data_IF_022215355824
#
_entry.id   IF_022215355824
#
_cell.length_a   1.000
_cell.length_b   1.000
_cell.length_c   1.000
_cell.angle_alpha   90.00
_cell.angle_beta   90.00
_cell.angle_gamma   90.00
#
_symmetry.space_group_name_H-M   'P 1'
#
loop_
_entity.id
_entity.type
_entity.pdbx_description
1 polymer ?
#
# COMPACT_ATOMS: atom_id res chain seq x y z
N UNK A 1 0.83 23.94 13.30
CA UNK A 1 1.31 23.10 13.91
C UNK A 1 0.29 22.79 15.53
N UNK A 2 0.18 22.01 16.01
CA UNK A 2 -0.59 21.56 16.75
C UNK A 2 0.41 20.75 17.93
N UNK A 3 -0.03 20.84 19.23
CA UNK A 3 0.56 19.81 20.27
C UNK A 3 -0.75 19.49 21.22
N UNK A 4 -0.23 18.05 22.01
CA UNK A 4 -1.76 17.53 22.66
C UNK A 4 -0.87 18.23 23.63
N UNK A 5 -1.38 18.80 24.37
CA UNK A 5 -0.79 19.73 25.86
C UNK A 5 -1.31 18.71 27.22
N UNK A 6 -2.19 18.23 27.00
CA UNK A 6 -2.88 17.46 27.84
C UNK A 6 -3.78 16.05 27.67
N UNK A 7 -3.68 15.13 28.04
CA UNK A 7 -3.67 13.90 27.80
C UNK A 7 -4.74 12.94 29.13
N UNK A 8 -5.81 12.56 29.06
CA UNK A 8 -6.70 11.92 30.19
C UNK A 8 -6.89 10.44 29.55
N UNK A 9 -5.90 9.44 29.70
CA UNK A 9 -6.21 8.23 29.45
C UNK A 9 -5.60 7.41 30.22
N UNK A 10 -6.17 6.09 30.23
CA UNK A 10 -5.83 5.15 31.34
C UNK A 10 -4.87 4.19 30.47
N UNK A 11 -4.54 4.31 29.06
CA UNK A 11 -3.50 3.61 28.04
C UNK A 11 -2.11 4.27 27.65
N UNK A 12 -1.23 3.36 27.60
CA UNK A 12 -0.14 4.20 27.11
C UNK A 12 -0.60 4.71 25.46
N UNK A 13 0.25 5.59 25.08
CA UNK A 13 0.03 6.35 24.10
C UNK A 13 1.27 7.02 23.18
N UNK A 14 1.63 6.23 22.20
CA UNK A 14 2.75 6.58 21.20
C UNK A 14 2.03 7.00 20.09
N UNK A 15 3.50 8.18 19.45
CA UNK A 15 3.28 8.82 18.24
C UNK A 15 4.21 7.87 17.13
N UNK A 16 3.40 7.77 16.00
CA UNK A 16 4.11 7.19 14.40
C UNK A 16 5.91 7.41 14.62
N UNK A 17 5.63 9.09 14.91
CA UNK A 17 7.12 9.46 14.54
C UNK A 17 8.32 8.97 15.88
N UNK A 18 8.26 8.30 16.49
CA UNK A 18 8.60 7.89 18.32
C UNK A 18 8.69 8.81 18.45
N UNK A 19 7.98 10.07 18.99
CA UNK A 19 8.53 11.45 19.68
C UNK A 19 7.43 11.41 20.39
N UNK A 20 7.54 12.26 21.77
CA UNK A 20 7.03 12.29 22.47
C UNK A 20 5.33 13.03 22.67
N UNK A 21 4.00 12.65 22.72
CA UNK A 21 2.96 12.76 22.43
C UNK A 21 2.83 14.65 22.58
N UNK A 22 3.40 15.38 23.55
CA UNK A 22 3.39 16.39 23.96
C UNK A 22 4.24 17.03 23.14
N UNK A 23 4.71 16.57 22.02
CA UNK A 23 5.59 17.56 20.97
C UNK A 23 4.91 18.19 19.94
N UNK A 24 5.22 19.10 19.70
CA UNK A 24 4.40 20.30 18.80
C UNK A 24 4.73 19.24 17.47
N UNK A 25 3.29 19.22 16.25
CA UNK A 25 3.51 18.41 15.26
C UNK A 25 2.55 19.28 14.31
N UNK A 26 2.91 18.48 13.11
CA UNK A 26 1.92 19.34 11.93
C UNK A 26 2.65 20.56 11.09
N UNK A 27 2.53 20.28 10.34
CA UNK A 27 2.66 21.38 8.75
C UNK A 27 1.21 21.33 8.08
N UNK A 28 0.98 22.30 7.64
CA UNK A 28 -0.12 22.28 6.64
C UNK A 28 -0.12 21.22 6.04
N UNK A 29 -1.25 20.32 5.69
CA UNK A 29 -1.71 18.84 4.94
C UNK A 29 -0.31 17.52 5.69
N UNK A 30 0.54 17.73 6.72
CA UNK A 30 0.57 16.68 7.24
C UNK A 30 -0.53 16.30 8.59
N UNK A 31 -0.11 14.87 8.39
CA UNK A 31 -0.95 13.90 9.19
C UNK A 31 0.20 12.94 10.11
N UNK A 32 -0.05 12.66 11.24
CA UNK A 32 0.33 12.40 12.32
C UNK A 32 -0.61 11.02 12.78
N UNK A 33 -0.12 9.90 13.04
CA UNK A 33 -0.71 8.82 13.74
C UNK A 33 -0.56 8.60 15.46
N UNK A 34 -1.26 8.51 16.27
CA UNK A 34 -1.42 8.27 17.64
C UNK A 34 -2.05 7.00 17.49
N UNK A 35 -1.16 6.17 17.99
CA UNK A 35 -1.52 4.46 18.81
C UNK A 35 -1.90 4.50 19.95
N UNK A 36 -2.71 4.31 20.38
CA UNK A 36 -3.54 4.05 21.84
C UNK A 36 -3.93 2.31 21.93
N UNK A 37 -2.77 2.02 23.30
CA UNK A 37 -2.60 0.61 23.63
C UNK A 37 -3.95 -0.09 23.42
N UNK A 38 -4.06 -1.13 22.92
CA UNK A 38 -5.14 -1.79 23.57
C UNK A 38 -6.88 -1.28 22.53
N UNK A 39 -6.83 -0.45 22.11
CA UNK A 39 -7.73 0.53 21.46
C UNK A 39 -7.73 0.33 19.90
N UNK A 40 -6.84 1.41 19.34
CA UNK A 40 -6.75 1.85 18.01
C UNK A 40 -5.72 2.79 17.95
N UNK A 41 -6.31 3.40 16.13
CA UNK A 41 -5.19 4.34 16.14
C UNK A 41 -6.49 5.65 15.87
N UNK A 42 -5.61 7.10 16.30
CA UNK A 42 -6.36 8.52 15.82
C UNK A 42 -5.30 8.78 15.11
N UNK A 43 -5.82 9.13 13.75
CA UNK A 43 -5.26 9.86 12.75
C UNK A 43 -5.16 11.40 12.96
N UNK A 44 -4.82 11.91 13.04
CA UNK A 44 -4.66 13.53 13.15
C UNK A 44 -3.98 14.63 12.30
N UNK A 45 -4.65 14.75 11.31
CA UNK A 45 -3.99 15.83 10.11
C UNK A 45 -4.58 17.29 10.76
N UNK A 46 -3.25 17.71 10.31
CA UNK A 46 -3.66 19.42 9.98
C UNK A 46 -4.25 19.78 8.85
N UNK A 47 -5.37 20.59 8.77
CA UNK A 47 -6.42 21.11 8.05
C UNK A 47 -5.25 22.94 7.36
N UNK A 48 -6.34 23.36 6.76
CA UNK A 48 -6.14 24.64 5.98
C UNK A 48 -6.46 25.55 7.10
N UNK A 49 -6.30 26.68 7.52
CA UNK A 49 -7.00 27.88 8.53
C UNK A 49 -7.22 27.15 9.90
N UNK A 50 -5.96 26.38 10.23
CA UNK A 50 -5.80 25.70 12.26
C UNK A 50 -7.05 25.00 12.41
N UNK A 51 -7.69 24.44 10.92
CA UNK A 51 -8.26 23.26 11.44
C UNK A 51 -7.54 22.18 11.60
N UNK A 52 -8.21 20.66 12.59
CA UNK A 52 -7.56 19.28 12.74
C UNK A 52 -8.89 18.64 12.19
N UNK A 53 -8.53 17.39 11.60
CA UNK A 53 -8.87 16.59 10.99
C UNK A 53 -8.68 15.34 11.78
N UNK A 54 -9.68 15.09 12.91
CA UNK A 54 -9.67 13.74 13.83
C UNK A 54 -10.07 12.76 13.52
N UNK A 55 -9.39 11.55 12.34
CA UNK A 55 -10.43 10.43 12.07
C UNK A 55 -11.57 10.60 11.20
N UNK A 56 -11.72 11.66 10.75
CA UNK A 56 -12.78 12.50 9.61
C UNK A 56 -14.02 13.52 10.83
N UNK A 57 -13.70 13.51 11.62
CA UNK A 57 -14.35 14.89 12.61
C UNK A 57 -13.26 15.89 12.45
N UNK A 58 -14.30 17.12 12.68
CA UNK A 58 -13.40 18.17 11.84
C UNK A 58 -13.50 19.10 13.45
N UNK A 59 -12.58 19.31 13.54
CA UNK A 59 -11.95 20.93 14.71
C UNK A 59 -11.61 21.86 14.17
N UNK A 60 -12.09 23.00 14.12
CA UNK A 60 -11.77 24.23 13.67
C UNK A 60 -11.47 25.21 15.13
N UNK A 61 -10.40 26.10 15.13
CA UNK A 61 -10.17 26.99 15.98
C UNK A 61 -10.48 28.59 15.28
N UNK A 62 -11.09 29.53 15.84
CA UNK A 62 -11.25 30.96 15.31
C UNK A 62 -9.66 31.60 15.51
N UNK A 63 -8.58 31.47 14.90
CA UNK A 63 -8.16 32.05 15.08
C UNK A 63 -8.34 33.95 14.57
N UNK A 64 -8.03 34.59 15.42
CA UNK A 64 -8.46 36.19 15.58
C UNK A 64 -7.16 36.69 14.48
N UNK A 65 -7.42 37.75 13.89
CA UNK A 65 -6.81 38.41 13.36
C UNK A 65 -4.90 38.89 13.97
N UNK A 66 -4.26 38.51 13.87
CA UNK A 66 -3.20 38.67 14.74
C UNK A 66 -2.41 38.09 15.88
N UNK A 67 -2.61 37.11 16.13
CA UNK A 67 -2.45 36.08 16.92
C UNK A 67 -0.98 35.48 16.50
N UNK A 68 0.03 35.43 17.18
CA UNK A 68 1.31 34.89 16.57
C UNK A 68 0.99 33.29 16.50
N UNK A 69 1.75 32.71 15.70
CA UNK A 69 2.32 31.26 14.84
C UNK A 69 2.41 30.06 16.08
N UNK A 70 1.52 30.23 17.49
CA UNK A 70 1.74 29.52 18.15
C UNK A 70 0.88 28.02 17.67
N UNK A 71 1.82 26.74 18.38
CA UNK A 71 1.29 25.36 18.24
C UNK A 71 -0.38 25.63 19.10
N UNK A 72 -1.32 24.76 18.11
CA UNK A 72 -2.57 24.78 18.92
C UNK A 72 -2.58 23.69 19.92
N UNK A 73 -2.54 24.60 21.22
CA UNK A 73 -3.11 23.62 22.29
C UNK A 73 -3.95 22.78 22.76
N UNK A 74 -4.01 21.07 22.19
CA UNK A 74 -4.86 19.95 21.80
C UNK A 74 -4.89 19.31 23.26
N UNK A 75 -6.05 19.35 23.96
CA UNK A 75 -6.29 18.48 24.87
C UNK A 75 -7.11 17.02 24.16
N UNK A 76 -6.67 15.96 24.92
CA UNK A 76 -6.84 14.24 24.32
C UNK A 76 -7.66 13.68 25.53
N UNK A 77 -8.81 13.02 25.47
CA UNK A 77 -9.69 12.02 26.25
C UNK A 77 -9.57 10.68 25.56
N UNK A 78 -9.49 9.76 26.10
CA UNK A 78 -9.43 8.53 25.37
C UNK A 78 -10.39 7.47 26.49
N UNK A 79 -11.43 7.21 26.37
CA UNK A 79 -12.91 6.44 26.83
C UNK A 79 -12.53 4.92 26.44
N UNK A 80 -12.44 4.07 27.65
CA UNK A 80 -12.36 2.54 27.46
C UNK A 80 -13.10 1.95 26.39
N UNK A 81 -14.12 2.63 26.15
CA UNK A 81 -14.57 2.27 24.25
C UNK A 81 -14.20 2.54 22.93
N UNK A 82 -13.16 2.40 22.78
CA UNK A 82 -12.55 3.10 21.93
C UNK A 82 -12.78 4.33 21.41
N UNK A 83 -13.63 4.73 22.05
CA UNK A 83 -14.08 6.61 21.66
C UNK A 83 -13.25 7.72 22.62
N UNK A 84 -12.75 8.85 21.47
CA UNK A 84 -12.18 10.00 21.95
C UNK A 84 -13.17 10.97 21.85
N UNK A 85 -12.19 12.12 22.91
CA UNK A 85 -12.72 13.49 22.73
C UNK A 85 -11.13 14.28 22.49
N UNK A 86 -11.50 15.15 21.54
CA UNK A 86 -10.33 15.80 21.15
C UNK A 86 -11.19 17.37 21.49
N UNK A 87 -9.71 18.03 21.83
CA UNK A 87 -10.21 19.64 21.52
C UNK A 87 -9.26 20.92 22.15
N UNK A 88 -9.47 22.41 21.54
CA UNK A 88 -9.03 23.29 21.44
C UNK A 88 -8.40 23.43 23.64
N UNK A 89 -7.66 23.55 23.85
CA UNK A 89 -7.38 24.41 25.04
C UNK A 89 -7.74 25.61 24.75
N UNK A 90 -8.48 26.16 25.48
CA UNK A 90 -8.85 27.71 26.15
C UNK A 90 -9.05 28.26 27.28
N UNK A 91 -8.50 29.18 27.66
CA UNK A 91 -8.20 30.37 28.55
C UNK A 91 -9.78 31.30 29.01
N UNK A 92 -10.48 30.73 28.22
CA UNK A 92 -11.85 32.31 27.97
C UNK A 92 -12.39 31.41 27.78
N UNK A 93 -13.56 30.03 28.97
CA UNK A 93 -14.85 29.59 28.36
C UNK A 93 -15.13 28.83 27.08
N UNK A 94 -16.23 28.49 26.91
CA UNK A 94 -16.53 27.13 26.14
C UNK A 94 -14.93 26.45 25.20
N UNK A 95 -14.82 25.37 25.93
CA UNK A 95 -13.97 24.60 24.71
C UNK A 95 -14.68 24.08 23.69
N UNK A 96 -13.98 24.18 22.13
CA UNK A 96 -14.49 23.60 21.01
C UNK A 96 -13.84 22.08 20.94
N UNK A 97 -14.38 21.45 21.16
CA UNK A 97 -14.21 20.25 21.37
C UNK A 97 -15.62 18.81 20.30
N UNK A 98 -14.59 18.08 19.46
CA UNK A 98 -14.92 17.19 18.71
C UNK A 98 -15.27 15.57 19.11
N UNK A 99 -15.83 14.69 18.61
CA UNK A 99 -15.80 13.50 19.22
C UNK A 99 -15.75 12.49 18.39
N UNK A 100 -14.80 11.11 18.61
CA UNK A 100 -15.13 9.81 17.74
C UNK A 100 -14.60 9.15 17.93
N UNK A 101 -14.41 8.17 17.11
CA UNK A 101 -13.95 6.31 17.12
C UNK A 101 -12.50 6.54 16.69
N UNK A 102 -11.48 5.60 17.60
CA UNK A 102 -10.27 5.11 17.13
C UNK A 102 -10.15 4.21 16.37
N UNK A 103 -9.44 4.04 15.10
CA UNK A 103 -9.69 3.14 14.18
C UNK A 103 -8.96 1.77 14.97
N UNK A 104 -9.74 0.83 14.34
CA UNK A 104 -9.28 -0.27 15.64
C UNK A 104 -7.76 -1.06 15.07
N UNK A 105 -7.33 -1.74 16.20
CA UNK A 105 -5.80 -2.69 15.98
C UNK A 105 -6.49 -3.81 14.98
N UNK A 106 -5.20 -3.97 14.01
CA UNK A 106 -5.77 -5.28 13.18
C UNK A 106 -5.38 -6.41 14.24
N UNK A 107 -6.34 -7.43 13.74
CA UNK A 107 -5.72 -8.79 14.47
C UNK A 107 -4.39 -9.53 13.75
N UNK A 108 -3.68 -9.54 15.09
CA UNK A 108 -2.44 -10.13 14.40
C UNK A 108 -2.47 -11.78 15.13
N UNK A 109 -2.63 -12.70 14.19
CA UNK A 109 -2.57 -14.10 14.61
C UNK A 109 -0.64 -14.85 15.35
N UNK A 110 -0.98 -15.37 16.73
CA UNK A 110 0.49 -16.01 16.69
C UNK A 110 0.72 -17.09 16.38
N UNK A 111 -0.24 -17.67 15.50
CA UNK A 111 0.45 -18.91 15.16
C UNK A 111 0.89 -18.22 13.34
N UNK A 112 0.72 -17.42 13.13
CA UNK A 112 1.12 -16.72 11.47
C UNK A 112 2.27 -16.28 11.96
N UNK A 113 2.85 -15.29 12.89
CA UNK A 113 4.14 -15.08 13.88
C UNK A 113 4.81 -16.41 14.29
N UNK A 114 4.28 -17.04 14.37
CA UNK A 114 5.12 -18.17 14.35
C UNK A 114 5.53 -19.00 13.45
N UNK A 115 4.82 -18.46 12.38
CA UNK A 115 5.10 -19.55 10.83
C UNK A 115 6.21 -18.47 10.09
N UNK A 116 5.62 -16.97 10.24
CA UNK A 116 7.21 -16.34 9.88
C UNK A 116 8.19 -16.15 9.96
N UNK A 117 8.63 -16.60 11.88
CA UNK A 117 9.74 -16.81 12.50
C UNK A 117 10.18 -18.01 11.90
N UNK A 118 9.58 -19.09 11.22
CA UNK A 118 10.36 -20.05 10.91
C UNK A 118 10.98 -19.94 9.07
N UNK A 119 10.22 -18.95 9.12
CA UNK A 119 10.34 -18.59 7.34
C UNK A 119 11.81 -17.32 7.60
N UNK A 120 11.89 -16.68 8.48
CA UNK A 120 12.97 -15.78 9.36
C UNK A 120 14.39 -16.84 9.42
N UNK A 121 14.02 -17.70 10.31
CA UNK A 121 14.97 -18.75 10.50
C UNK A 121 15.40 -19.68 9.50
N UNK A 122 14.79 -20.06 8.61
CA UNK A 122 15.17 -20.75 7.28
C UNK A 122 15.85 -19.73 5.93
N UNK A 123 15.80 -18.51 6.58
CA UNK A 123 16.62 -17.11 5.50
C UNK A 123 15.19 -17.11 4.14
N UNK A 124 14.07 -17.70 4.63
CA UNK A 124 13.43 -17.64 3.14
C UNK A 124 12.83 -15.99 3.06
N UNK A 125 12.22 -15.38 4.23
CA UNK A 125 12.54 -14.58 4.84
C UNK A 125 13.97 -13.87 5.56
N UNK A 126 14.16 -12.34 5.27
CA UNK A 126 13.95 -11.70 4.22
C UNK A 126 14.09 -12.24 2.81
N UNK A 127 14.08 -11.87 1.74
CA UNK A 127 14.62 -12.28 0.61
C UNK A 127 16.41 -12.01 0.63
N UNK A 128 16.94 -13.15 0.04
CA UNK A 128 18.49 -12.69 0.27
C UNK A 128 19.62 -11.69 -0.51
N UNK A 129 19.71 -11.00 0.55
CA UNK A 129 20.76 -9.70 0.12
C UNK A 129 21.80 -9.94 -0.66
N UNK A 130 21.55 -8.59 -2.04
CA UNK A 130 22.54 -8.79 -3.22
C UNK A 130 23.87 -8.48 -2.03
N UNK A 131 25.04 -8.48 -2.20
CA UNK A 131 26.22 -7.96 -1.75
C UNK A 131 26.17 -7.27 -1.85
N UNK A 132 25.75 -6.02 -3.49
CA UNK A 132 26.28 -5.07 -3.44
C UNK A 132 24.99 -4.06 -3.22
N UNK A 133 24.18 -4.62 -2.32
CA UNK A 133 22.59 -3.89 -1.61
C UNK A 133 22.46 -4.08 -0.53
N UNK A 134 23.18 -4.36 0.69
CA UNK A 134 22.98 -4.80 2.06
C UNK A 134 21.73 -4.45 2.23
N UNK A 135 20.60 -4.28 1.90
CA UNK A 135 19.36 -3.78 2.55
C UNK A 135 19.62 -3.16 3.95
N UNK A 136 18.80 -3.89 4.91
CA UNK A 136 18.36 -3.26 6.33
C UNK A 136 19.04 -4.25 6.84
N UNK A 137 19.86 -4.50 8.30
CA UNK A 137 20.12 -4.97 8.55
C UNK A 137 18.27 -5.53 9.66
N UNK A 138 18.57 -6.77 10.61
CA UNK A 138 17.52 -7.75 11.30
C UNK A 138 17.59 -6.28 12.44
N UNK A 139 18.08 -5.59 13.18
CA UNK A 139 18.40 -4.86 14.32
C UNK A 139 17.44 -3.23 13.99
N UNK A 140 18.42 -2.80 12.69
CA UNK A 140 17.35 -1.59 11.77
C UNK A 140 16.00 -1.64 12.02
N UNK A 141 15.46 -2.97 10.95
CA UNK A 141 14.35 -3.35 11.21
C UNK A 141 13.06 -3.54 12.36
N UNK A 142 14.17 -4.02 13.28
CA UNK A 142 14.01 -4.36 14.66
C UNK A 142 13.28 -2.85 15.66
N UNK A 143 14.60 -1.82 15.39
CA UNK A 143 13.75 -0.42 15.80
C UNK A 143 13.01 0.08 15.21
N UNK A 144 12.97 0.17 13.55
CA UNK A 144 11.53 0.93 12.84
C UNK A 144 10.12 -0.18 13.54
N UNK A 145 10.16 -1.39 13.54
CA UNK A 145 9.03 -2.26 14.36
C UNK A 145 8.74 -1.56 15.57
N UNK A 146 9.56 -1.62 16.52
CA UNK A 146 9.29 -0.86 17.99
C UNK A 146 8.89 0.62 17.69
N UNK A 147 9.27 1.35 16.65
CA UNK A 147 8.50 2.49 16.24
C UNK A 147 7.66 2.91 15.69
N UNK A 148 7.28 2.19 14.73
CA UNK A 148 5.70 1.77 14.11
C UNK A 148 4.62 1.02 14.57
N UNK A 149 5.01 -0.37 15.45
CA UNK A 149 4.42 -0.93 15.68
C UNK A 149 4.22 -1.39 17.24
N UNK A 150 4.09 -0.40 17.99
CA UNK A 150 4.57 -0.21 19.49
C UNK A 150 3.27 -0.89 20.33
N UNK A 151 2.24 -1.24 19.63
CA UNK A 151 1.06 -1.87 20.50
C UNK A 151 1.20 -3.40 20.45
N UNK A 152 2.17 -4.04 19.81
CA UNK A 152 2.03 -5.51 20.06
C UNK A 152 3.49 -5.98 20.05
N UNK A 153 3.65 -7.42 20.74
CA UNK A 153 4.93 -7.93 20.82
C UNK A 153 5.52 -8.31 19.56
N UNK A 154 4.60 -8.48 18.46
CA UNK A 154 5.29 -8.90 17.04
C UNK A 154 5.34 -7.52 16.36
N UNK A 155 6.43 -6.77 16.80
CA UNK A 155 6.08 -5.14 15.83
C UNK A 155 7.68 -6.13 14.89
N UNK A 156 8.40 -6.91 15.57
CA UNK A 156 9.60 -7.36 14.59
C UNK A 156 9.18 -7.69 13.19
N UNK A 157 8.29 -8.81 13.43
CA UNK A 157 7.33 -9.18 12.14
C UNK A 157 6.73 -8.66 11.44
N UNK A 158 6.07 -8.24 11.92
CA UNK A 158 5.23 -6.69 11.17
C UNK A 158 6.09 -5.48 10.21
N UNK A 159 7.41 -5.71 10.74
CA UNK A 159 8.38 -4.47 10.04
C UNK A 159 8.54 -5.47 8.83
N UNK A 160 8.83 -6.45 8.84
CA UNK A 160 10.16 -8.31 8.11
C UNK A 160 9.06 -8.09 7.24
N UNK A 161 7.50 -8.68 7.17
CA UNK A 161 6.75 -8.57 6.33
C UNK A 161 6.26 -7.54 5.57
N UNK A 162 6.70 -6.28 5.61
CA UNK A 162 6.57 -4.67 4.67
C UNK A 162 7.92 -4.70 4.07
N UNK A 163 9.24 -4.84 4.52
CA UNK A 163 9.96 -5.07 4.40
C UNK A 163 10.66 -6.12 2.76
N UNK A 164 9.78 -7.72 3.28
CA UNK A 164 10.24 -8.58 2.47
C UNK A 164 9.29 -7.96 0.87
N UNK A 165 8.28 -7.94 1.32
CA UNK A 165 7.27 -7.23 0.06
C UNK A 165 8.11 -6.24 -0.54
N UNK A 166 8.85 -5.68 -0.12
CA UNK A 166 9.85 -4.62 -1.11
C UNK A 166 11.05 -4.90 -1.42
N UNK A 167 11.24 -6.07 -1.09
CA UNK A 167 12.43 -7.16 -1.43
C UNK A 167 12.29 -7.67 -2.88
N UNK A 168 12.80 -8.28 -3.65
CA UNK A 168 12.12 -9.46 -4.83
C UNK A 168 11.27 -10.34 -4.34
N UNK A 169 10.85 -10.93 -2.93
CA UNK A 169 10.33 -11.61 -2.33
C UNK A 169 8.44 -11.06 -2.82
N UNK A 170 8.59 -9.95 -3.33
CA UNK A 170 7.44 -9.89 -3.68
C UNK A 170 6.39 -10.98 -4.75
N UNK A 171 7.43 -11.04 -5.90
CA UNK A 171 6.76 -12.21 -6.85
C UNK A 171 6.35 -13.07 -6.26
N UNK A 172 6.84 -13.74 -5.25
CA UNK A 172 5.89 -14.89 -4.58
C UNK A 172 4.43 -14.78 -4.57
N UNK A 173 4.01 -13.49 -3.67
CA UNK A 173 2.60 -13.62 -3.41
C UNK A 173 2.06 -13.04 -4.12
N UNK A 174 2.89 -12.21 -5.58
CA UNK A 174 1.90 -11.81 -6.79
C UNK A 174 1.63 -13.26 -7.64
N UNK A 175 2.86 -14.05 -7.57
CA UNK A 175 2.39 -14.86 -8.39
C UNK A 175 1.34 -16.24 -7.92
N UNK A 176 1.17 -16.15 -7.16
CA UNK A 176 0.40 -17.44 -6.49
C UNK A 176 -1.03 -16.57 -6.29
N UNK A 177 -1.14 -15.71 -5.99
CA UNK A 177 -2.61 -14.99 -5.79
C UNK A 177 -3.35 -14.41 -7.13
N UNK A 178 -2.39 -14.00 -8.28
CA UNK A 178 -3.13 -13.97 -9.65
C UNK A 178 -3.48 -15.01 -9.94
N UNK A 179 -2.39 -16.24 -9.83
CA UNK A 179 -2.86 -17.51 -10.95
C UNK A 179 -4.40 -18.59 -9.38
N UNK A 180 -4.84 -17.48 -8.53
CA UNK A 180 -5.73 -17.91 -7.89
C UNK A 180 -7.13 -17.85 -7.98
N UNK A 181 -8.19 -19.02 -8.35
CA UNK A 181 -9.73 -18.97 -8.37
C UNK A 181 -10.06 -18.19 -7.81
N UNK A 182 -10.21 -16.89 -7.58
CA UNK A 182 -11.30 -16.36 -6.60
C UNK A 182 -12.64 -16.35 -6.28
N UNK A 183 -13.10 -16.85 -7.22
CA UNK A 183 -14.34 -17.41 -7.16
C UNK A 183 -15.17 -18.90 -7.37
N UNK A 184 -13.76 -19.13 -6.77
CA UNK A 184 -14.12 -20.83 -6.05
C UNK A 184 -13.58 -21.48 -5.06
N UNK A 185 -14.37 -22.11 -4.14
CA UNK A 185 -13.95 -23.37 -3.15
C UNK A 185 -14.19 -24.26 -3.51
N UNK A 186 -13.47 -24.97 -3.09
CA UNK A 186 -13.72 -26.53 -3.61
C UNK A 186 -12.82 -27.34 -1.97
N UNK A 187 -13.74 -27.92 -1.44
CA UNK A 187 -13.11 -28.49 0.01
C UNK A 187 -12.92 -27.61 0.81
N UNK A 188 -13.18 -26.34 1.10
CA UNK A 188 -12.46 -25.52 1.75
C UNK A 188 -11.19 -24.65 0.96
N UNK A 189 -11.31 -25.08 0.24
CA UNK A 189 -9.85 -24.01 -0.46
C UNK A 189 -9.78 -23.79 -1.75
N UNK A 190 -9.42 -22.54 -1.92
CA UNK A 190 -9.46 -21.50 -3.43
C UNK A 190 -8.51 -22.67 -4.49
N UNK A 191 -8.77 -22.92 -5.81
CA UNK A 191 -8.06 -23.51 -6.30
C UNK A 191 -6.64 -22.12 -7.06
N UNK A 192 -5.78 -22.91 -7.54
CA UNK A 192 -4.83 -22.73 -8.00
C UNK A 192 -4.71 -23.28 -9.37
N UNK A 193 -3.94 -22.24 -10.61
CA UNK A 193 -3.97 -23.04 -11.74
C UNK A 193 -2.33 -23.17 -12.19
N UNK A 194 -1.86 -23.76 -11.19
CA UNK A 194 -0.53 -24.74 -11.58
C UNK A 194 0.19 -24.62 -12.73
N UNK A 195 -0.34 -24.64 -14.02
CA UNK A 195 -0.20 -24.96 -15.32
C UNK A 195 0.31 -23.77 -15.56
N UNK A 196 -0.36 -22.53 -15.33
CA UNK A 196 -0.51 -21.07 -15.90
C UNK A 196 0.52 -20.73 -14.52
N UNK A 197 0.90 -20.63 -13.75
CA UNK A 197 1.69 -20.05 -12.53
C UNK A 197 3.13 -20.67 -13.02
N UNK A 198 3.39 -22.22 -13.24
CA UNK A 198 4.61 -22.52 -13.75
C UNK A 198 4.86 -22.07 -14.96
N UNK A 199 4.18 -21.91 -16.15
CA UNK A 199 4.12 -20.95 -17.13
C UNK A 199 4.76 -19.94 -16.90
N UNK A 200 4.45 -19.08 -16.09
CA UNK A 200 4.68 -17.61 -15.53
C UNK A 200 6.11 -17.58 -14.80
N UNK A 201 6.25 -18.68 -13.77
CA UNK A 201 7.93 -18.97 -13.08
C UNK A 201 8.60 -19.21 -14.59
N UNK A 202 9.02 -19.98 -15.39
CA UNK A 202 9.55 -20.62 -16.29
C UNK A 202 9.98 -19.31 -17.11
N UNK A 203 8.91 -18.62 -17.80
CA UNK A 203 9.32 -17.35 -18.94
C UNK A 203 9.51 -16.07 -17.77
N UNK A 204 9.22 -15.85 -16.57
CA UNK A 204 9.65 -14.92 -16.10
C UNK A 204 11.28 -14.58 -16.63
N UNK A 205 11.63 -13.39 -16.80
CA UNK A 205 13.09 -12.89 -17.37
C UNK A 205 13.03 -11.61 -17.02
N UNK A 206 12.92 -11.25 -15.95
CA UNK A 206 12.74 -9.86 -15.17
C UNK A 206 14.04 -10.04 -14.30
N UNK A 207 14.73 -9.37 -14.49
CA UNK A 207 16.18 -9.69 -13.95
C UNK A 207 16.25 -10.97 -13.03
N UNK A 208 16.48 -11.15 -12.23
CA UNK A 208 16.53 -11.92 -11.30
C UNK A 208 15.68 -13.08 -10.68
N UNK A 209 14.38 -12.42 -11.33
CA UNK A 209 13.18 -13.68 -11.60
C UNK A 209 13.34 -14.33 -12.71
N UNK A 210 14.40 -15.59 -12.79
CA UNK A 210 14.38 -16.29 -13.60
C UNK A 210 14.28 -17.65 -12.88
N UNK A 211 13.73 -18.38 -14.06
CA UNK A 211 13.89 -19.95 -13.03
C UNK A 211 15.20 -21.20 -12.47
N UNK A 212 16.10 -20.67 -13.18
CA UNK A 212 18.08 -20.54 -13.02
C UNK A 212 18.27 -20.46 -12.04
N UNK A 213 17.73 -18.96 -11.65
CA UNK A 213 18.12 -18.20 -10.30
C UNK A 213 17.83 -18.97 -8.79
N UNK A 214 18.82 -18.90 -8.18
CA UNK A 214 18.68 -19.70 -6.79
C UNK A 214 18.04 -19.24 -5.90
N UNK A 215 17.95 -18.24 -6.18
CA UNK A 215 17.46 -17.19 -4.56
C UNK A 215 16.12 -16.63 -4.76
N UNK A 216 15.64 -16.65 -6.33
CA UNK A 216 14.06 -16.48 -6.47
C UNK A 216 13.63 -17.71 -6.63
N UNK A 217 14.12 -18.80 -7.05
CA UNK A 217 13.26 -20.15 -6.78
C UNK A 217 13.01 -21.12 -5.31
N UNK A 218 14.28 -20.60 -4.59
CA UNK A 218 14.34 -20.55 -3.28
C UNK A 218 13.23 -19.43 -2.77
N UNK A 219 13.03 -18.27 -2.76
CA UNK A 219 11.92 -17.59 -2.42
C UNK A 219 10.45 -18.39 -2.35
N UNK A 220 10.37 -19.54 -3.36
CA UNK A 220 9.05 -20.26 -3.79
C UNK A 220 9.23 -21.39 -3.25
N UNK A 221 9.86 -21.99 -2.82
CA UNK A 221 10.49 -23.10 -2.13
C UNK A 221 10.56 -24.29 -3.11
N UNK A 222 11.36 -23.82 -3.98
CA UNK A 222 11.97 -24.61 -5.05
C UNK A 222 13.63 -24.46 -5.25
N UNK A 223 13.91 -25.24 -6.38
CA UNK A 223 15.65 -25.19 -6.61
C UNK A 223 15.29 -25.09 -8.43
N UNK A 224 16.78 -24.08 -8.73
CA UNK A 224 16.78 -24.04 -9.72
C UNK A 224 15.91 -25.20 -10.73
N UNK A 225 16.20 -24.78 -12.09
CA UNK A 225 15.54 -25.51 -12.99
C UNK A 225 15.63 -25.09 -14.43
N UNK A 226 15.57 -26.35 -15.32
CA UNK A 226 16.09 -26.11 -16.62
C UNK A 226 15.15 -26.50 -17.63
N UNK A 227 13.65 -26.64 -17.07
CA UNK A 227 12.62 -26.94 -18.02
C UNK A 227 11.25 -26.33 -17.24
N UNK A 228 10.19 -26.09 -18.04
CA UNK A 228 8.85 -25.85 -17.50
C UNK A 228 8.43 -27.08 -16.72
N UNK A 229 8.35 -28.22 -17.34
CA UNK A 229 8.11 -29.65 -16.87
C UNK A 229 9.18 -29.87 -15.11
N UNK A 230 10.45 -29.22 -14.88
CA UNK A 230 10.87 -29.12 -13.52
C UNK A 230 9.97 -28.20 -12.68
N UNK A 231 9.70 -26.98 -13.05
CA UNK A 231 9.24 -26.17 -12.45
C UNK A 231 7.64 -26.83 -12.03
N UNK A 232 6.74 -27.10 -12.98
CA UNK A 232 4.97 -27.98 -12.75
C UNK A 232 5.73 -28.98 -11.56
N UNK A 233 6.57 -29.87 -11.74
CA UNK A 233 6.73 -30.82 -10.83
C UNK A 233 7.67 -30.36 -9.69
N UNK A 234 8.15 -29.42 -9.52
CA UNK A 234 8.47 -29.03 -7.85
C UNK A 234 7.13 -28.20 -7.18
N UNK A 235 6.53 -27.38 -8.60
CA UNK A 235 5.28 -26.94 -7.90
C UNK A 235 4.59 -27.64 -7.01
N UNK A 236 3.87 -28.92 -7.50
CA UNK A 236 3.08 -30.17 -7.03
C UNK A 236 3.85 -30.13 -5.50
N UNK A 237 5.16 -30.78 -5.54
CA UNK A 237 5.75 -30.89 -4.36
C UNK A 237 5.43 -29.56 -2.93
N UNK A 238 5.65 -28.84 -3.56
CA UNK A 238 5.80 -27.48 -2.57
C UNK A 238 4.67 -26.63 -2.48
N UNK A 239 3.50 -27.04 -3.22
CA UNK A 239 2.29 -26.07 -3.18
C UNK A 239 1.54 -25.92 -1.80
N UNK A 240 1.45 -26.89 -0.98
CA UNK A 240 0.55 -26.65 0.55
C UNK A 240 1.32 -25.81 1.35
N UNK A 241 2.76 -25.80 1.18
CA UNK A 241 4.05 -24.88 1.96
C UNK A 241 3.97 -23.82 1.17
N UNK A 242 4.23 -23.97 0.08
CA UNK A 242 3.81 -22.02 -0.49
C UNK A 242 2.23 -21.19 -0.56
N UNK A 243 1.53 -21.65 -0.46
CA UNK A 243 0.13 -21.32 -0.01
C UNK A 243 0.31 -21.12 1.35
N UNK A 244 0.67 -21.52 2.38
CA UNK A 244 0.61 -21.03 3.90
C UNK A 244 1.78 -20.43 3.80
N UNK A 245 2.96 -20.20 3.23
CA UNK A 245 3.86 -18.90 3.23
C UNK A 245 3.54 -18.05 2.74
N UNK A 246 2.75 -17.72 1.81
CA UNK A 246 1.78 -16.26 0.95
C UNK A 246 0.98 -16.19 1.54
N UNK A 247 0.06 -17.44 2.16
CA UNK A 247 -1.21 -16.53 3.08
C UNK A 247 -1.14 -16.21 4.49
N UNK A 248 0.14 -16.44 5.16
CA UNK A 248 0.59 -16.03 6.29
C UNK A 248 1.50 -14.93 6.32
N UNK A 249 2.14 -14.42 5.34
CA UNK A 249 2.93 -13.16 4.80
C UNK A 249 1.60 -12.25 4.47
N UNK A 250 0.78 -12.62 3.38
CA UNK A 250 -0.58 -11.87 3.18
C UNK A 250 -1.33 -10.68 4.26
N UNK A 251 -1.69 -11.81 4.95
CA UNK A 251 -2.51 -11.07 6.41
C UNK A 251 -1.44 -10.18 7.56
N UNK A 252 -0.39 -10.98 7.66
CA UNK A 252 0.49 -9.79 8.16
C UNK A 252 1.23 -8.80 7.79
N UNK A 253 1.25 -8.55 6.67
CA UNK A 253 1.32 -7.69 5.48
C UNK A 253 0.02 -6.60 5.96
N UNK A 254 -1.31 -6.99 5.41
CA UNK A 254 -2.09 -6.53 5.18
C UNK A 254 -1.98 -6.06 6.88
N UNK A 255 -2.20 -6.66 8.18
CA UNK A 255 -2.36 -6.29 9.32
C UNK A 255 -1.32 -4.98 9.74
N UNK A 256 0.00 -4.83 9.04
CA UNK A 256 1.35 -3.70 9.03
C UNK A 256 0.62 -3.08 8.41
N UNK A 257 0.50 -2.96 7.13
CA UNK A 257 -0.23 -1.61 6.36
C UNK A 257 -1.46 -0.95 7.11
N UNK A 258 -2.26 -1.81 7.79
CA UNK A 258 -3.69 -1.19 8.46
C UNK A 258 -3.09 -0.28 9.51
N UNK A 259 -1.92 -1.17 10.00
CA UNK A 259 -1.11 -0.11 11.50
C UNK A 259 -0.13 0.84 10.63
N UNK A 260 0.46 1.08 9.57
CA UNK A 260 1.60 1.82 9.40
C UNK A 260 0.52 3.69 9.29
N UNK A 261 1.30 4.95 9.74
CA UNK A 261 0.57 6.10 9.61
C UNK A 261 0.41 6.27 8.14
N UNK A 262 -0.89 7.16 8.21
CA UNK A 262 -1.62 7.55 7.25
C UNK A 262 -1.00 9.10 6.42
N UNK A 263 -0.86 9.05 5.22
CA UNK A 263 -0.70 10.26 4.45
C UNK A 263 -1.75 11.20 3.79
N UNK A 264 -1.55 12.55 4.29
CA UNK A 264 -2.78 13.52 4.05
C UNK A 264 -3.10 13.46 2.41
N UNK A 265 -4.15 13.82 1.98
CA UNK A 265 -4.18 14.16 0.52
C UNK A 265 -4.18 15.22 0.41
N UNK A 266 -3.72 16.30 1.05
CA UNK A 266 -3.52 17.74 0.91
C UNK A 266 -2.32 17.65 0.88
N UNK A 267 -1.13 17.15 1.62
CA UNK A 267 0.77 16.62 0.96
C UNK A 267 0.54 15.73 -0.40
N UNK A 268 -0.24 15.07 -0.16
CA UNK A 268 0.14 14.08 -1.80
C UNK A 268 -1.14 14.07 -2.50
N UNK A 269 -1.32 14.26 -3.34
CA UNK A 269 -3.25 14.55 -4.00
C UNK A 269 -3.77 13.64 -4.89
N UNK A 270 -2.11 13.12 -5.04
CA UNK A 270 -2.81 11.66 -6.22
C UNK A 270 -1.11 10.89 -6.49
N UNK A 271 -1.52 9.67 -6.22
CA UNK A 271 -0.61 8.85 -6.69
C UNK A 271 -0.65 8.11 -7.93
N UNK A 272 0.70 7.48 -8.20
CA UNK A 272 0.68 7.06 -9.41
C UNK A 272 1.66 5.82 -9.28
N UNK A 273 1.21 5.05 -10.59
CA UNK A 273 1.90 3.38 -10.56
C UNK A 273 1.70 3.23 -11.93
N UNK A 274 3.65 2.70 -12.10
CA UNK A 274 3.46 1.74 -13.59
C UNK A 274 3.40 0.34 -13.40
N UNK A 275 2.83 0.00 -14.15
CA UNK A 275 2.75 -1.95 -13.94
C UNK A 275 3.69 -2.15 -14.46
N UNK A 276 4.54 -2.97 -14.12
CA UNK A 276 5.90 -3.83 -13.93
C UNK A 276 5.91 -4.65 -15.56
N UNK A 277 6.91 -4.60 -16.31
CA UNK A 277 7.19 -5.72 -17.47
C UNK A 277 7.45 -6.38 -17.14
N UNK A 278 6.91 -7.66 -16.39
CA UNK A 278 7.23 -9.05 -16.66
C UNK A 278 6.04 -9.72 -17.79
N UNK A 279 6.89 -11.03 -18.23
CA UNK A 279 6.25 -11.58 -19.64
C UNK A 279 4.68 -12.00 -19.56
N UNK A 280 4.87 -12.76 -17.75
CA UNK A 280 3.06 -12.56 -17.28
C UNK A 280 2.57 -11.95 -16.52
N UNK A 281 2.80 -10.96 -16.48
CA UNK A 281 2.19 -9.31 -16.34
C UNK A 281 1.89 -8.60 -17.66
N UNK A 282 1.79 -9.34 -18.61
CA UNK A 282 1.84 -8.98 -19.67
C UNK A 282 0.32 -8.26 -20.17
N UNK A 283 0.01 -7.61 -20.31
CA UNK A 283 -1.40 -6.95 -21.00
C UNK A 283 -2.60 -8.10 -21.02
N UNK A 284 -2.88 -8.83 -21.71
CA UNK A 284 -3.15 -10.47 -21.73
C UNK A 284 -3.67 -11.13 -20.11
N UNK A 285 -2.37 -10.40 -19.48
CA UNK A 285 -2.94 -11.04 -17.40
C UNK A 285 -3.28 -10.10 -16.78
N UNK A 286 -3.35 -8.57 -17.01
CA UNK A 286 -3.49 -7.96 -16.18
C UNK A 286 -5.07 -8.05 -15.68
N UNK A 287 -5.62 -8.90 -16.34
CA UNK A 287 -7.52 -8.84 -15.92
C UNK A 287 -7.39 -9.77 -15.09
N UNK A 288 -6.27 -11.14 -14.57
CA UNK A 288 -6.38 -11.94 -14.10
C UNK A 288 -6.40 -11.44 -12.61
N UNK A 289 -5.77 -9.93 -12.67
CA UNK A 289 -5.29 -9.45 -11.21
C UNK A 289 -6.34 -9.39 -10.50
N UNK A 290 -7.37 -9.03 -11.05
CA UNK A 290 -9.02 -8.59 -10.25
C UNK A 290 -9.95 -10.17 -9.98
N UNK A 291 -10.59 -9.85 -9.05
CA UNK A 291 -11.69 -10.88 -8.78
C UNK A 291 -12.69 -10.89 -9.37
N UNK A 292 -12.72 -9.84 -10.16
CA UNK A 292 -14.34 -9.43 -11.28
C UNK A 292 -14.26 -10.35 -12.72
N UNK A 293 -12.81 -10.86 -13.05
CA UNK A 293 -12.10 -11.42 -14.13
C UNK A 293 -13.01 -12.32 -14.11
N UNK A 294 -14.25 -12.76 -14.84
CA UNK A 294 -14.86 -14.06 -15.31
C UNK A 294 -13.92 -15.64 -14.85
N UNK A 295 -12.92 -15.52 -15.50
CA UNK A 295 -11.73 -16.47 -15.43
C UNK A 295 -11.61 -17.31 -14.15
N UNK A 296 -11.78 -16.33 -12.81
CA UNK A 296 -12.24 -16.89 -11.38
C UNK A 296 -13.34 -17.92 -11.62
N UNK A 297 -14.35 -17.67 -12.01
CA UNK A 297 -15.67 -18.91 -11.81
C UNK A 297 -15.02 -19.88 -12.45
N UNK A 298 -13.64 -20.21 -13.11
CA UNK A 298 -13.45 -22.25 -13.55
C UNK A 298 -14.34 -22.07 -14.97
N UNK A 299 -13.88 -23.30 -15.46
CA UNK A 299 -13.79 -24.55 -14.24
C UNK A 299 -12.28 -24.71 -14.31
N UNK A 300 -12.43 -25.39 -13.01
CA UNK A 300 -10.31 -25.74 -12.72
C UNK A 300 -10.22 -26.27 -13.62
N UNK A 301 -8.99 -26.29 -13.99
CA UNK A 301 -8.28 -26.82 -15.05
C UNK A 301 -8.03 -25.91 -16.78
N UNK A 302 -9.09 -25.11 -16.66
CA UNK A 302 -9.13 -23.68 -17.49
C UNK A 302 -7.77 -22.64 -17.32
N UNK A 303 -6.82 -22.06 -17.95
CA UNK A 303 -6.08 -21.31 -17.44
C UNK A 303 -6.77 -19.97 -17.32
N UNK A 304 -6.19 -19.48 -15.90
CA UNK A 304 -6.66 -17.98 -15.49
C UNK A 304 -5.92 -17.01 -16.79
N UNK A 305 -6.34 -16.51 -18.01
CA UNK A 305 -6.47 -15.79 -18.93
C UNK A 305 -7.41 -14.62 -19.32
N UNK A 306 -7.38 -13.44 -19.86
CA UNK A 306 -8.44 -12.82 -19.73
C UNK A 306 -8.05 -11.76 -20.22
N UNK A 307 -8.04 -11.54 -21.69
CA UNK A 307 -7.37 -10.29 -22.61
C UNK A 307 -7.81 -9.42 -22.09
N UNK A 308 -6.66 -8.50 -22.20
CA UNK A 308 -6.95 -6.38 -21.46
C UNK A 308 -8.32 -6.08 -22.37
N UNK A 309 -8.67 -6.57 -23.55
CA UNK A 309 -9.98 -5.79 -24.64
C UNK A 309 -10.93 -6.46 -23.64
N UNK A 310 -11.35 -7.54 -23.39
CA UNK A 310 -12.07 -8.16 -22.55
C UNK A 310 -12.52 -7.87 -21.23
N UNK A 311 -11.33 -7.58 -20.66
CA UNK A 311 -11.27 -6.93 -19.39
C UNK A 311 -12.03 -5.26 -18.92
N UNK A 312 -11.17 -4.10 -20.08
CA UNK A 312 -11.81 -3.27 -20.17
C UNK A 312 -13.15 -2.78 -20.92
N UNK A 313 -13.58 -3.79 -21.49
CA UNK A 313 -15.00 -3.72 -21.88
C UNK A 313 -16.23 -3.87 -21.19
N UNK A 314 -15.44 -4.98 -19.77
CA UNK A 314 -16.55 -5.47 -19.06
C UNK A 314 -16.29 -4.90 -17.63
N UNK A 315 -15.34 -4.92 -16.75
CA UNK A 315 -15.01 -5.18 -15.80
C UNK A 315 -14.07 -3.82 -15.50
N UNK A 316 -13.01 -3.53 -16.16
CA UNK A 316 -12.36 -2.51 -15.89
C UNK A 316 -12.75 -1.04 -16.78
N UNK A 317 -13.94 -1.07 -17.44
CA UNK A 317 -14.92 0.05 -17.77
C UNK A 317 -15.27 0.99 -16.64
N UNK A 318 -15.17 2.30 -17.57
CA UNK A 318 -15.29 3.74 -16.28
C UNK A 318 -16.93 3.26 -15.45
N UNK A 319 -17.26 3.77 -14.39
CA UNK A 319 -17.87 3.26 -13.77
C UNK A 319 -17.90 1.94 -12.40
N UNK A 320 -17.31 1.21 -13.04
CA UNK A 320 -16.96 -0.07 -12.64
C UNK A 320 -16.26 -0.74 -11.52
N UNK A 321 -16.55 -1.28 -10.84
CA UNK A 321 -15.79 -1.35 -9.45
C UNK A 321 -14.65 -3.14 -9.60
N UNK A 322 -13.70 -2.56 -9.71
CA UNK A 322 -13.00 -3.88 -9.35
C UNK A 322 -12.01 -3.84 -7.95
N UNK A 323 -11.65 -5.10 -7.40
CA UNK A 323 -11.15 -5.61 -6.62
C UNK A 323 -9.88 -5.93 -6.45
N UNK A 324 -8.88 -6.21 -5.88
CA UNK A 324 -7.17 -6.43 -6.32
C UNK A 324 -7.22 -8.06 -6.04
N UNK A 325 -6.27 -8.82 -6.27
CA UNK A 325 -6.24 -9.96 -5.38
C UNK A 325 -4.81 -9.64 -5.02
N UNK A 326 -3.77 -8.97 -5.28
CA UNK A 326 -2.41 -8.66 -5.44
C UNK A 326 -2.39 -7.20 -4.58
N UNK A 327 -1.58 -6.99 -3.95
CA UNK A 327 -0.87 -6.00 -3.21
C UNK A 327 -0.21 -4.81 -4.49
N UNK A 328 -0.80 -3.54 -4.48
CA UNK A 328 -0.07 -2.98 -5.09
C UNK A 328 1.01 -1.67 -5.17
N UNK A 329 1.43 -1.14 -5.62
CA UNK A 329 2.80 -0.46 -5.22
C UNK A 329 2.22 0.73 -6.04
N UNK A 330 2.37 1.87 -5.55
CA UNK A 330 2.74 3.55 -5.80
C UNK A 330 4.01 4.43 -5.23
N UNK A 331 3.98 5.73 -6.18
CA UNK A 331 4.60 6.53 -5.89
C UNK A 331 4.09 8.11 -5.87
N UNK A 332 4.58 8.80 -5.17
CA UNK A 332 3.45 10.37 -5.06
C UNK A 332 4.41 11.22 -6.71
N UNK A 333 5.23 10.53 -7.28
CA UNK A 333 6.30 11.23 -7.98
C UNK A 333 5.94 10.24 -9.79
N UNK A 334 4.82 10.97 -10.14
CA UNK A 334 4.99 10.61 -12.03
C UNK A 334 5.96 10.15 -12.74
N UNK A 335 7.74 10.48 -12.77
CA UNK A 335 8.47 10.14 -13.75
C UNK A 335 8.82 9.04 -12.95
N UNK A 336 9.40 8.90 -11.66
CA UNK A 336 9.23 7.32 -10.63
C UNK A 336 8.20 6.45 -11.18
N UNK A 337 6.96 6.58 -11.70
CA UNK A 337 6.41 5.88 -12.28
C UNK A 337 6.45 5.55 -13.51
N UNK A 338 6.63 6.61 -14.32
CA UNK A 338 6.89 6.30 -16.03
C UNK A 338 8.06 5.36 -16.02
N UNK A 339 9.17 5.56 -15.07
CA UNK A 339 10.50 4.75 -15.05
C UNK A 339 10.07 2.94 -15.41
N UNK A 340 8.78 2.45 -14.64
CA UNK A 340 8.60 1.35 -14.22
C UNK A 340 7.43 0.47 -15.52
N UNK A 341 6.92 1.97 -16.04
CA UNK A 341 5.43 1.10 -17.20
C UNK A 341 5.67 0.47 -17.54
N UNK A 342 5.61 -0.80 -17.78
CA UNK A 342 4.91 -1.71 -19.23
C UNK A 342 4.21 -1.61 -20.46
N UNK A 343 3.63 -0.45 -20.46
CA UNK A 343 1.78 -0.22 -21.22
C UNK A 343 1.03 0.25 -20.32
N UNK A 344 1.08 0.06 -19.14
CA UNK A 344 -0.06 0.21 -18.42
C UNK A 344 0.50 1.36 -16.95
N UNK A 345 -0.32 2.35 -17.24
CA UNK A 345 -0.02 3.55 -16.07
C UNK A 345 -1.73 3.54 -14.96
N UNK A 346 -0.91 3.29 -13.90
CA UNK A 346 -2.38 3.67 -12.79
C UNK A 346 -1.99 5.03 -12.09
N UNK A 347 -3.33 5.92 -11.97
CA UNK A 347 -3.83 6.96 -11.47
C UNK A 347 -4.57 6.67 -10.41
N UNK A 348 -4.34 6.62 -9.03
CA UNK A 348 -4.83 6.96 -7.90
C UNK A 348 -4.99 8.36 -7.51
N UNK A 349 -6.54 8.40 -7.44
CA UNK A 349 -6.97 9.87 -6.84
C UNK A 349 -8.23 9.56 -5.45
N UNK A 350 -7.83 10.09 -4.46
CA UNK A 350 -8.90 10.21 -3.34
C UNK A 350 -9.87 10.19 -3.30
N UNK A 351 -10.45 9.59 -2.57
CA UNK A 351 -11.88 10.09 -2.06
C UNK A 351 -11.84 10.91 -1.23
N UNK A 352 -13.30 11.96 -1.87
CA UNK A 352 -13.15 13.12 -1.10
C UNK A 352 -13.88 13.45 0.27
N UNK A 353 -14.00 12.03 1.06
CA UNK A 353 -14.98 11.95 2.20
C UNK A 353 -13.71 11.93 3.37
N UNK A 354 -12.08 11.22 2.31
CA UNK A 354 -11.39 11.78 3.32
C UNK A 354 -10.68 12.22 3.36
N UNK A 355 -9.67 12.80 4.62
CA UNK A 355 -8.26 13.77 4.70
C UNK A 355 -7.39 13.00 4.75
N UNK A 356 -7.31 11.80 4.32
CA UNK A 356 -6.26 11.21 4.54
C UNK A 356 -5.87 9.56 3.38
N UNK A 357 -4.91 8.96 3.35
CA UNK A 357 -4.89 7.80 2.14
C UNK A 357 -5.39 6.60 3.04
N UNK A 358 -7.04 6.14 3.08
CA UNK A 358 -7.02 5.27 3.69
C UNK A 358 -6.36 4.14 3.64
N UNK A 359 -6.70 3.11 2.40
CA UNK A 359 -6.43 2.28 1.63
C UNK A 359 -4.86 1.95 1.46
N UNK A 360 -3.71 3.32 0.93
CA UNK A 360 -2.59 3.57 0.80
C UNK A 360 -1.78 3.93 1.90
N UNK A 361 -0.62 2.83 2.30
CA UNK A 361 0.19 2.57 3.20
C UNK A 361 1.40 3.37 2.93
N UNK A 362 2.19 4.42 3.32
CA UNK A 362 3.63 4.89 3.20
C UNK A 362 4.76 4.06 4.01
N UNK A 363 5.24 3.12 2.76
CA UNK A 363 6.39 2.18 3.55
C UNK A 363 7.31 2.63 2.90
N UNK A 364 8.15 3.28 2.66
CA UNK A 364 9.30 3.59 2.47
C UNK A 364 10.23 3.81 3.79
N UNK A 365 9.71 3.84 4.56
CA UNK A 365 10.66 3.53 5.76
C UNK A 365 11.13 2.18 6.23
N UNK A 366 10.10 1.26 5.79
CA UNK A 366 10.29 -0.24 5.49
C UNK A 366 10.91 -0.68 4.45
N UNK A 367 11.23 0.62 3.42
CA UNK A 367 11.46 -0.87 2.08
C UNK A 367 12.86 -0.90 2.20
N UNK A 368 13.44 -1.69 0.83
CA UNK A 368 14.69 -2.21 0.78
C UNK A 368 15.12 -0.90 0.20
N UNK A 369 14.66 -0.17 -0.27
CA UNK A 369 15.54 1.08 -1.35
C UNK A 369 15.26 2.43 -0.36
N UNK A 370 16.22 3.26 0.47
CA UNK A 370 15.51 3.86 1.07
C UNK A 370 15.54 5.36 0.38
N UNK A 371 16.13 5.07 -0.95
CA UNK A 371 15.73 6.11 -2.10
C UNK A 371 14.13 5.92 -2.62
N UNK A 372 13.39 5.18 -2.81
CA UNK A 372 11.85 5.18 -3.49
C UNK A 372 11.63 5.46 -2.37
N UNK A 373 10.37 6.65 -2.60
CA UNK A 373 8.82 6.71 -2.41
C UNK A 373 8.33 5.43 -2.64
N UNK A 374 7.47 4.97 -1.74
CA UNK A 374 6.92 4.04 -2.21
C UNK A 374 5.51 3.86 -1.23
N UNK A 375 4.18 3.84 -1.80
CA UNK A 375 2.51 3.55 -0.82
C UNK A 375 2.01 2.34 -1.54
N UNK A 376 1.44 1.47 -0.36
CA UNK A 376 1.18 -0.01 -0.83
C UNK A 376 -0.27 -0.02 -0.66
N UNK A 377 -1.39 -0.78 -1.57
CA UNK A 377 -2.55 -0.91 -1.19
C UNK A 377 -2.29 -2.24 -0.62
N UNK A 378 -3.20 -2.83 -0.08
CA UNK A 378 -3.03 -4.17 0.36
C UNK A 378 -3.66 -5.15 -0.40
N UNK A 379 -4.22 -6.81 -0.75
CA UNK A 379 -5.03 -7.59 -1.28
C UNK A 379 -6.32 -7.56 -1.39
N UNK A 380 -6.76 -7.27 -1.89
CA UNK A 380 -8.65 -7.22 -1.77
C UNK A 380 -8.99 -5.57 -1.50
N UNK A 381 -8.11 -4.59 -1.92
CA UNK A 381 -8.59 -3.66 -2.53
C UNK A 381 -9.22 -3.06 -3.34
N UNK A 382 -10.23 -2.18 -3.08
CA UNK A 382 -11.06 -2.10 -3.86
C UNK A 382 -11.15 -0.77 -4.79
N UNK A 383 -11.37 -0.74 -6.26
CA UNK A 383 -11.31 0.71 -6.98
C UNK A 383 -12.26 0.56 -7.07
N UNK A 384 -12.83 2.11 -7.81
CA UNK A 384 -14.04 2.38 -8.89
C UNK A 384 -13.02 3.16 -9.81
N UNK A 385 -13.22 2.63 -11.36
CA UNK A 385 -12.45 3.05 -12.37
C UNK A 385 -13.43 4.51 -12.71
N UNK A 386 -12.37 5.63 -12.75
CA UNK A 386 -12.41 6.69 -13.06
C UNK A 386 -12.44 7.43 -14.62
N UNK A 387 -11.29 6.36 -15.17
CA UNK A 387 -11.61 6.81 -16.24
C UNK A 387 -10.62 5.66 -17.01
N UNK A 388 -10.32 5.64 -18.49
CA UNK A 388 -9.80 4.75 -19.46
C UNK A 388 -9.16 5.33 -20.58
N UNK A 389 -8.22 5.73 -20.30
CA UNK A 389 -7.47 6.37 -21.31
C UNK A 389 -6.06 6.10 -22.13
N UNK A 390 -5.45 6.62 -23.48
CA UNK A 390 -4.24 6.02 -24.07
C UNK A 390 -3.38 7.22 -23.74
N UNK A 391 -2.45 7.62 -23.56
CA UNK A 391 -0.81 8.54 -23.80
C UNK A 391 0.25 8.00 -24.52
N UNK A 392 0.61 8.72 -25.28
CA UNK A 392 1.86 8.51 -26.02
C UNK A 392 3.31 8.76 -24.98
N UNK A 393 4.14 7.49 -24.75
CA UNK A 393 5.20 8.25 -24.37
C UNK A 393 6.71 8.17 -25.00
N UNK A 394 7.25 8.52 -25.29
CA UNK A 394 8.67 7.91 -26.29
C UNK A 394 8.08 7.10 -27.62
N UNK A 395 7.37 7.27 -28.00
CA UNK A 395 6.47 6.48 -29.67
C UNK A 395 6.13 5.38 -28.31
N UNK A 396 5.86 4.66 -27.76
CA UNK A 396 4.64 3.65 -26.92
C UNK A 396 3.14 4.37 -26.45
N UNK A 397 2.64 3.61 -26.76
CA UNK A 397 1.24 3.77 -26.01
C UNK A 397 1.00 2.78 -24.76
N UNK A 398 0.40 3.81 -24.05
CA UNK A 398 0.20 3.44 -22.40
C UNK A 398 -1.06 3.51 -22.16
N UNK A 399 -1.48 2.97 -21.99
CA UNK A 399 -2.96 2.70 -21.28
C UNK A 399 -3.24 3.44 -19.80
N UNK A 400 -3.58 4.40 -20.20
CA UNK A 400 -4.19 5.35 -18.47
C UNK A 400 -5.76 4.83 -17.61
N UNK A 401 -4.94 3.97 -16.65
CA UNK A 401 -6.26 3.91 -15.73
C UNK A 401 -6.66 4.90 -14.55
N UNK A 402 -7.42 5.66 -14.46
CA UNK A 402 -7.63 6.18 -13.24
C UNK A 402 -8.38 5.99 -13.01
N UNK A 403 -8.57 5.65 -11.27
CA UNK A 403 -9.01 4.69 -10.28
C UNK A 403 -8.94 5.52 -8.89
N UNK A 404 -10.11 5.56 -8.51
CA UNK A 404 -10.76 6.00 -6.62
C UNK A 404 -10.71 4.68 -5.70
N UNK A 405 -10.34 4.69 -4.76
CA UNK A 405 -9.97 3.77 -3.75
C UNK A 405 -11.08 3.54 -2.78
N UNK A 406 -12.22 2.45 -2.79
CA UNK A 406 -13.51 2.51 -2.10
C UNK A 406 -13.23 1.92 -0.71
N UNK A 407 -13.42 2.55 0.41
CA UNK A 407 -13.11 3.03 2.02
C UNK A 407 -14.37 1.68 2.07
N UNK A 408 -13.74 0.22 2.37
CA UNK A 408 -14.45 -0.30 3.75
C UNK A 408 -15.57 -0.25 4.17
N UNK A 409 -16.58 -0.61 4.31
CA UNK A 409 -17.96 -0.17 4.78
C UNK A 409 -18.02 0.06 6.33
N UNK A 410 -16.93 -0.77 6.82
CA UNK A 410 -16.82 -0.81 8.50
C UNK A 410 -16.55 0.83 8.79
N UNK A 411 -16.27 1.90 7.88
CA UNK A 411 -15.81 2.73 8.76
C UNK A 411 -17.05 3.52 8.51
N UNK A 412 -18.01 3.86 10.05
CA UNK A 412 -18.59 4.55 10.32
C UNK A 412 -19.08 5.74 9.52
N UNK A 413 -19.86 5.49 9.03
CA UNK A 413 -21.14 6.82 8.71
C UNK A 413 -21.12 7.89 9.89
N UNK A 414 -20.48 9.16 9.78
CA UNK A 414 -20.54 9.93 10.80
C UNK A 414 -20.94 11.29 10.12
N UNK A 415 -22.23 11.75 9.92
CA UNK A 415 -22.56 12.87 9.28
C UNK A 415 -22.01 13.93 9.71
N UNK A 416 -21.16 14.29 8.85
CA UNK A 416 -20.49 15.79 8.90
C UNK A 416 -21.39 16.63 9.85
N UNK A 417 -21.47 17.09 10.62
CA UNK A 417 -22.15 18.58 10.53
C UNK A 417 -21.32 20.02 9.71
N UNK A 418 -22.25 20.40 9.09
CA UNK A 418 -21.78 21.61 8.47
C UNK A 418 -21.96 22.67 9.52
N UNK A 419 -20.20 22.65 9.87
CA UNK A 419 -19.84 24.20 9.86
C UNK A 419 -20.33 24.58 8.66
N UNK A 420 -21.15 26.16 8.74
CA UNK A 420 -21.13 26.86 7.54
C UNK A 420 -19.85 27.61 7.25
N UNK A 421 -19.44 27.60 6.12
CA UNK A 421 -18.83 28.86 5.61
C UNK A 421 -17.45 28.71 5.49
N UNK A 422 -16.74 27.44 5.14
CA UNK A 422 -15.44 26.99 5.03
C UNK A 422 -15.08 26.40 4.52
N UNK A 423 -15.67 26.24 2.83
CA UNK A 423 -14.55 25.66 1.88
C UNK A 423 -13.31 25.52 1.41
N UNK A 424 -13.20 24.24 2.33
CA UNK A 424 -11.31 24.43 1.72
C UNK A 424 -10.86 23.82 0.90
N UNK A 425 -10.57 24.75 -0.26
CA UNK A 425 -9.61 24.62 -1.22
C UNK A 425 -8.81 23.39 -0.99
N UNK A 426 -9.24 22.49 -1.52
CA UNK A 426 -8.50 21.16 -1.93
C UNK A 426 -7.24 21.63 -2.19
N UNK A 427 -6.22 20.85 -2.75
CA UNK A 427 -4.85 20.61 -3.63
C UNK A 427 -5.38 20.80 -5.08
N UNK A 428 -5.02 21.64 -6.17
CA UNK A 428 -5.68 21.14 -7.31
C UNK A 428 -4.61 19.86 -7.67
N UNK A 429 -5.84 18.82 -8.06
CA UNK A 429 -5.07 17.47 -9.01
C UNK A 429 -5.28 17.48 -10.26
N UNK A 430 -4.41 17.12 -10.91
CA UNK A 430 -4.00 16.68 -12.39
C UNK A 430 -5.63 15.71 -12.61
N UNK A 431 -6.58 17.00 -13.52
CA UNK A 431 -7.23 16.20 -14.86
C UNK A 431 -6.84 14.85 -15.55
N UNK A 432 -7.70 13.60 -15.51
CA UNK A 432 -7.42 12.86 -15.94
C UNK A 432 -6.62 13.21 -17.53
N UNK A 433 -7.16 14.32 -18.18
CA UNK A 433 -6.70 14.89 -19.57
C UNK A 433 -5.55 15.79 -19.43
N UNK A 434 -4.97 16.09 -18.05
CA UNK A 434 -3.83 17.00 -17.90
C UNK A 434 -2.68 15.77 -17.45
N UNK A 435 -2.80 14.44 -16.80
CA UNK A 435 -2.20 13.95 -16.58
C UNK A 435 -1.63 13.41 -18.53
N UNK A 436 -2.11 12.83 -18.97
CA UNK A 436 -2.21 12.23 -20.59
C UNK A 436 -1.18 13.49 -20.95
N UNK A 437 -1.33 14.54 -20.84
CA UNK A 437 -0.51 15.66 -21.48
C UNK A 437 0.67 15.85 -20.69
N UNK A 438 0.67 15.51 -19.29
CA UNK A 438 2.05 15.56 -18.54
C UNK A 438 2.93 14.56 -19.11
N UNK A 439 2.47 12.66 -19.08
CA UNK A 439 2.75 11.81 -19.33
C UNK A 439 3.68 12.34 -21.07
N UNK A 440 3.10 12.62 -21.90
CA UNK A 440 3.17 13.03 -23.49
C UNK A 440 4.30 14.02 -23.61
N UNK A 441 4.59 15.21 -22.64
CA UNK A 441 5.67 16.19 -22.42
C UNK A 441 6.45 15.67 -21.46
N UNK A 442 6.75 14.78 -20.68
CA UNK A 442 7.78 14.36 -20.32
C UNK A 442 8.83 14.02 -20.69
N UNK A 443 9.73 14.64 -20.25
CA UNK A 443 11.22 14.00 -21.11
C UNK A 443 11.70 13.11 -20.05
N UNK A 444 12.49 11.87 -20.39
CA UNK A 444 13.15 10.64 -19.79
C UNK A 444 14.05 11.57 -18.90
N UNK A 445 14.15 11.34 -17.67
CA UNK A 445 14.87 11.99 -16.65
C UNK A 445 16.74 11.17 -17.03
N UNK A 446 17.39 11.95 -17.59
CA UNK A 446 18.82 11.06 -17.51
C UNK A 446 19.64 11.03 -16.23
N UNK A 447 19.05 11.27 -14.91
CA UNK A 447 19.93 10.68 -14.16
C UNK A 447 18.94 10.43 -12.95
N UNK A 448 18.14 9.20 -13.35
CA UNK A 448 17.59 8.40 -12.11
C UNK A 448 18.96 7.23 -12.42
N UNK A 449 19.17 6.86 -10.91
CA UNK A 449 20.43 6.39 -10.84
C UNK A 449 20.47 4.84 -10.71
N UNK A 450 20.87 4.20 -11.96
CA UNK A 450 20.84 3.03 -12.34
C UNK A 450 22.53 3.04 -12.55
N UNK A 451 23.03 2.23 -12.10
CA UNK A 451 24.00 1.56 -11.92
C UNK A 451 23.59 0.61 -12.75
N UNK A 452 24.65 0.45 -14.15
CA UNK A 452 24.21 -0.42 -15.09
C UNK A 452 24.40 -2.19 -14.92
N UNK A 453 24.44 -2.38 -13.76
CA UNK A 453 24.53 -4.05 -12.97
C UNK A 453 23.58 -3.88 -12.27
N UNK A 454 22.63 -2.65 -12.28
CA UNK A 454 21.43 -2.81 -10.44
C UNK A 454 20.22 -2.61 -10.78
N UNK A 455 19.36 -3.53 -11.54
CA UNK A 455 17.95 -3.42 -11.64
C UNK A 455 17.74 -4.63 -10.75
N UNK A 456 17.86 -5.17 -9.60
CA UNK A 456 17.27 -5.65 -8.52
C UNK A 456 16.02 -6.29 -9.47
N UNK A 457 16.20 -6.82 -10.32
CA UNK A 457 15.22 -7.52 -11.34
C UNK A 457 14.46 -5.90 -12.54
N UNK A 458 14.62 -5.52 -11.98
CA UNK A 458 13.91 -3.92 -13.25
C UNK A 458 14.78 -3.59 -14.34
N UNK A 459 13.21 -4.30 -15.32
CA UNK A 459 13.51 -3.65 -16.66
C UNK A 459 12.57 -2.43 -16.67
N UNK A 460 13.60 -1.29 -17.17
CA UNK A 460 13.73 0.40 -17.21
C UNK A 460 13.11 0.75 -18.75
N UNK A 461 12.10 1.30 -19.00
CA UNK A 461 11.97 2.08 -20.14
C UNK A 461 13.78 2.72 -20.56
N UNK A 462 14.73 3.12 -19.76
CA UNK A 462 15.92 3.38 -20.08
C UNK A 462 16.59 2.71 -20.77
N UNK A 463 16.63 1.66 -20.80
CA UNK A 463 17.60 0.70 -21.51
C UNK A 463 16.96 -0.13 -22.78
N UNK A 464 15.63 -0.03 -22.87
CA UNK A 464 15.43 -0.72 -24.25
C UNK A 464 15.66 0.76 -25.30
N UNK A 465 16.66 0.27 -25.68
CA UNK A 465 17.23 0.70 -26.81
C UNK A 465 17.73 -0.48 -28.07
#
# INVERSE_FOLDING_TARGET
MWAISSTHSAFTIWCSDGRPVDEARGSSGESSRIIVDQKGFLDITQLILAGIDANGVKLYHNVSDGQEESPLALYLVINPDATFTLGVESSIGDMDTVKGTLKPLPQISATDVAYLDSMIATNLIPYAENPDYPGKSHDEIRELGKRLFPFTPHSFQLAMAVYDWTTPSFARMVFWDMFRYSGLVVEGVTPIDYTSLARAIWTSNWGSYTAQNADFMASLLMKPAWSQLEVELQLLNVRQHLKKAVEVEDRLLAAAMQSLPRTSILSKPQLFSGQIDMVHLEMDNFGIEFTESPANNGPIQQHLEDSLQTALSTYLAEGKTVTTKVTWSFTDNLQDALHYSNGIFLVLNPSWESRVWETASYVTALSNDPKKIEYTTAPGSRFLIQSVEEASYHGRKLLVLGLQPLSNPAATGLKSRRCGEIEEALPLRLENGDVVDLIEMSTPDQGTPHTVRNNSGRRCNCITK
#
